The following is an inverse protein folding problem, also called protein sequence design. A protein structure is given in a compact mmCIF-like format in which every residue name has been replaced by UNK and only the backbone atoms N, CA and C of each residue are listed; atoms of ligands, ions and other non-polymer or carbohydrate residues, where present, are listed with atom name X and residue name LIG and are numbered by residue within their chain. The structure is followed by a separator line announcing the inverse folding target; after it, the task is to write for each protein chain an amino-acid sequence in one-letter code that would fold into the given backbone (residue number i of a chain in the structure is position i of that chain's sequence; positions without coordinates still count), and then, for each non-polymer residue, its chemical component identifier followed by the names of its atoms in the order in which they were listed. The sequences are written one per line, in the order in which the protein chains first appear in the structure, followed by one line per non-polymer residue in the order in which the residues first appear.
data_IF_072970685903
#
_entry.id   IF_072970685903
#
_cell.length_a   1.000
_cell.length_b   1.000
_cell.length_c   1.000
_cell.angle_alpha   90.00
_cell.angle_beta   90.00
_cell.angle_gamma   90.00
#
_symmetry.space_group_name_H-M   'P 1'
#
loop_
_entity.id
_entity.type
_entity.pdbx_description
1 polymer ?
#
# COMPACT_ATOMS: atom_id res chain seq x y z
N UNK A 1 -46.32 -35.35 40.33
CA UNK A 1 -45.55 -34.38 40.12
C UNK A 1 -44.32 -34.22 40.30
N UNK A 2 -43.87 -34.55 41.12
CA UNK A 2 -42.27 -34.55 41.65
C UNK A 2 -41.01 -35.09 40.58
N UNK A 3 -41.16 -36.27 39.83
CA UNK A 3 -40.42 -36.88 38.75
C UNK A 3 -40.46 -36.57 37.46
N UNK A 4 -40.99 -35.33 36.81
CA UNK A 4 -41.11 -34.92 35.36
C UNK A 4 -40.48 -34.07 35.81
N UNK A 5 -39.91 -33.02 36.75
CA UNK A 5 -39.39 -31.79 36.34
C UNK A 5 -37.76 -32.09 36.71
N UNK A 6 -37.08 -32.93 37.12
CA UNK A 6 -35.90 -33.68 36.74
C UNK A 6 -36.03 -33.98 35.28
N UNK A 7 -36.89 -34.58 34.64
CA UNK A 7 -36.12 -35.37 32.91
C UNK A 7 -36.49 -33.85 32.33
N UNK A 8 -37.73 -32.70 32.54
CA UNK A 8 -38.00 -31.69 31.71
C UNK A 8 -36.54 -31.00 31.34
N UNK A 9 -35.98 -30.93 32.99
CA UNK A 9 -34.54 -30.02 32.95
C UNK A 9 -33.37 -30.80 32.19
N UNK A 10 -33.06 -31.88 32.65
CA UNK A 10 -32.52 -32.94 31.43
C UNK A 10 -32.78 -32.44 29.95
N UNK A 11 -34.21 -32.79 29.11
CA UNK A 11 -34.32 -32.16 27.87
C UNK A 11 -34.07 -30.79 27.73
N UNK A 12 -34.08 -29.99 28.64
CA UNK A 12 -34.34 -28.61 28.13
C UNK A 12 -32.46 -28.38 28.02
N UNK A 13 -31.68 -29.18 28.89
CA UNK A 13 -30.11 -29.07 28.66
C UNK A 13 -29.18 -29.14 27.65
N UNK A 14 -29.96 -30.39 27.00
CA UNK A 14 -29.72 -31.13 25.92
C UNK A 14 -29.97 -30.04 24.39
N UNK A 15 -31.28 -29.74 24.79
CA UNK A 15 -31.46 -28.86 23.64
C UNK A 15 -30.78 -27.66 23.64
N UNK A 16 -30.66 -27.18 24.57
CA UNK A 16 -29.47 -26.06 24.73
C UNK A 16 -27.93 -25.93 24.16
N UNK A 17 -27.84 -27.15 24.20
CA UNK A 17 -26.32 -27.70 23.76
C UNK A 17 -26.67 -27.64 22.06
N UNK A 18 -27.84 -28.42 21.83
CA UNK A 18 -28.05 -28.52 19.92
C UNK A 18 -28.32 -27.00 19.88
N UNK A 19 -28.82 -26.68 20.07
CA UNK A 19 -28.63 -24.88 19.86
C UNK A 19 -27.64 -24.28 19.66
N UNK A 20 -26.34 -24.03 20.31
CA UNK A 20 -25.35 -23.78 20.58
C UNK A 20 -24.48 -24.00 19.16
N UNK A 21 -24.77 -25.22 18.71
CA UNK A 21 -24.21 -25.66 17.45
C UNK A 21 -25.30 -24.96 16.17
N UNK A 22 -26.77 -25.04 16.25
CA UNK A 22 -27.42 -24.52 15.55
C UNK A 22 -27.05 -23.01 15.21
N UNK A 23 -27.10 -22.53 16.00
CA UNK A 23 -26.55 -20.76 16.46
C UNK A 23 -25.35 -20.62 15.74
N UNK A 24 -24.28 -21.71 16.07
CA UNK A 24 -22.90 -21.56 15.59
C UNK A 24 -22.53 -21.62 14.22
N UNK A 25 -23.38 -22.64 13.34
CA UNK A 25 -23.72 -22.61 11.92
C UNK A 25 -24.33 -21.85 11.37
N UNK A 26 -25.24 -20.90 11.70
CA UNK A 26 -25.66 -20.28 11.29
C UNK A 26 -25.25 -18.50 11.26
N UNK A 27 -24.60 -18.04 12.33
CA UNK A 27 -23.20 -17.20 12.40
C UNK A 27 -22.35 -17.43 11.37
N UNK A 28 -21.51 -18.78 11.79
CA UNK A 28 -20.24 -18.60 10.45
C UNK A 28 -20.98 -18.95 8.99
N UNK A 29 -22.13 -19.15 8.62
CA UNK A 29 -23.08 -19.25 7.62
C UNK A 29 -23.61 -17.79 6.90
N UNK A 30 -23.32 -16.69 7.85
CA UNK A 30 -23.98 -15.56 7.61
C UNK A 30 -22.25 -14.98 7.08
N UNK A 31 -21.68 -14.90 8.57
CA UNK A 31 -20.11 -14.19 8.34
C UNK A 31 -19.10 -14.87 7.02
N UNK A 32 -19.47 -15.99 6.74
CA UNK A 32 -17.94 -16.13 5.68
C UNK A 32 -18.23 -15.68 4.66
N UNK A 33 -17.26 -15.81 3.65
CA UNK A 33 -16.74 -15.31 2.58
C UNK A 33 -17.83 -15.72 1.42
N UNK A 34 -18.86 -14.33 0.03
CA UNK A 34 -19.78 -14.98 -0.59
C UNK A 34 -18.85 -14.96 -2.23
N UNK A 35 -18.03 -14.91 -1.93
CA UNK A 35 -17.41 -15.19 -3.26
C UNK A 35 -16.79 -16.45 -3.79
N UNK A 36 -16.80 -16.39 -4.85
CA UNK A 36 -16.92 -17.61 -5.87
C UNK A 36 -15.08 -18.12 -5.68
N UNK A 37 -15.06 -19.15 -5.29
CA UNK A 37 -13.44 -19.72 -4.83
C UNK A 37 -13.34 -20.64 -6.32
N UNK A 38 -11.94 -19.58 -6.77
CA UNK A 38 -11.59 -20.38 -8.40
C UNK A 38 -11.11 -21.73 -8.11
N UNK A 39 -12.13 -22.62 -8.59
CA UNK A 39 -11.83 -24.23 -8.64
C UNK A 39 -9.99 -25.03 -8.56
N UNK A 40 -9.36 -24.04 -9.53
CA UNK A 40 -7.74 -24.58 -9.45
C UNK A 40 -6.74 -23.96 -8.70
N UNK A 41 -5.66 -25.08 -8.02
CA UNK A 41 -4.79 -24.42 -7.79
C UNK A 41 -3.81 -24.53 -8.76
N UNK A 42 -2.66 -23.49 -8.62
CA UNK A 42 -1.57 -23.34 -9.68
C UNK A 42 -0.77 -22.74 -8.82
N UNK A 43 0.69 -23.12 -8.89
CA UNK A 43 1.97 -22.40 -8.84
C UNK A 43 3.35 -21.78 -10.12
N UNK A 44 3.75 -21.20 -9.72
CA UNK A 44 4.83 -20.93 -11.08
C UNK A 44 5.58 -22.25 -11.38
N UNK A 45 6.14 -22.09 -12.33
CA UNK A 45 7.08 -23.53 -12.89
C UNK A 45 6.57 -24.82 -12.64
N UNK A 46 5.55 -25.05 -11.84
CA UNK A 46 4.66 -26.72 -12.12
C UNK A 46 3.76 -26.89 -12.91
N UNK A 47 4.04 -27.87 -13.69
CA UNK A 47 3.00 -28.23 -14.67
C UNK A 47 1.47 -28.16 -14.27
N UNK A 48 0.83 -27.75 -15.38
CA UNK A 48 -0.99 -27.86 -15.09
C UNK A 48 -1.42 -28.95 -14.76
N UNK A 49 -1.96 -29.21 -13.66
CA UNK A 49 -2.86 -31.03 -13.40
C UNK A 49 -4.15 -30.95 -13.81
N UNK A 50 -4.83 -29.96 -14.17
CA UNK A 50 -6.28 -30.01 -14.45
C UNK A 50 -6.12 -30.25 -16.42
N UNK A 51 -7.43 -30.48 -16.82
CA UNK A 51 -8.00 -30.11 -17.87
C UNK A 51 -7.70 -28.96 -18.53
N UNK A 52 -7.70 -28.59 -19.79
CA UNK A 52 -7.32 -27.59 -20.54
C UNK A 52 -8.40 -25.89 -19.91
N UNK A 53 -7.48 -25.21 -19.88
CA UNK A 53 -8.69 -23.88 -19.57
C UNK A 53 -8.66 -23.24 -20.30
N UNK A 54 -9.71 -23.06 -20.74
CA UNK A 54 -10.37 -22.34 -21.31
C UNK A 54 -11.05 -20.74 -20.64
N UNK A 55 -10.72 -19.47 -21.50
CA UNK A 55 -11.82 -18.22 -20.52
C UNK A 55 -13.01 -18.49 -20.70
N UNK A 56 -13.56 -18.51 -19.49
CA UNK A 56 -15.36 -18.61 -19.23
C UNK A 56 -15.95 -17.31 -19.94
N UNK A 57 -15.16 -16.02 -19.41
CA UNK A 57 -15.47 -14.62 -20.16
C UNK A 57 -14.21 -13.80 -20.21
N UNK A 58 -14.46 -12.82 -20.89
CA UNK A 58 -13.55 -11.68 -21.66
C UNK A 58 -13.12 -11.23 -19.88
N UNK A 59 -11.72 -10.77 -19.73
CA UNK A 59 -11.23 -10.66 -18.69
C UNK A 59 -9.86 -9.62 -19.39
N UNK A 60 -9.01 -8.67 -17.91
CA UNK A 60 -8.06 -8.31 -17.94
C UNK A 60 -7.18 -8.76 -17.19
N UNK A 61 -5.67 -8.69 -18.13
CA UNK A 61 -4.43 -8.98 -17.76
C UNK A 61 -4.13 -8.17 -16.51
N UNK A 62 -3.80 -8.08 -15.56
CA UNK A 62 -3.61 -7.01 -14.30
C UNK A 62 -2.32 -7.01 -14.53
N UNK A 63 -1.19 -6.41 -14.43
CA UNK A 63 -0.11 -5.53 -13.79
C UNK A 63 0.45 -6.30 -12.38
N UNK A 64 1.51 -6.91 -12.87
CA UNK A 64 2.30 -6.94 -10.95
C UNK A 64 2.76 -5.67 -10.25
N UNK A 65 2.68 -5.65 -9.08
CA UNK A 65 3.42 -4.18 -8.58
C UNK A 65 4.86 -4.02 -8.71
N UNK A 66 5.29 -5.13 -9.20
CA UNK A 66 6.67 -4.71 -9.47
C UNK A 66 6.81 -3.79 -10.77
N UNK A 67 6.00 -4.19 -11.93
CA UNK A 67 5.56 -3.84 -13.35
C UNK A 67 5.21 -2.01 -13.09
N UNK A 68 4.15 -2.13 -12.12
CA UNK A 68 3.65 -0.51 -11.90
C UNK A 68 4.27 0.29 -11.08
N UNK A 69 5.10 -0.44 -10.31
CA UNK A 69 6.21 0.49 -9.47
C UNK A 69 7.42 1.15 -10.36
N UNK A 70 7.93 0.27 -11.44
CA UNK A 70 9.04 0.19 -12.66
C UNK A 70 8.75 1.76 -13.60
N UNK A 71 6.91 1.57 -14.42
CA UNK A 71 6.37 2.37 -14.93
C UNK A 71 6.44 3.36 -14.31
N UNK A 72 5.98 3.61 -12.57
CA UNK A 72 5.63 4.68 -12.09
C UNK A 72 7.17 5.72 -11.97
N UNK A 73 8.46 5.01 -12.00
CA UNK A 73 9.57 5.00 -11.60
C UNK A 73 10.07 5.94 -13.02
N UNK A 74 10.02 5.29 -14.50
CA UNK A 74 10.01 5.20 -15.77
C UNK A 74 9.27 6.94 -15.89
N UNK A 75 8.17 7.07 -15.53
CA UNK A 75 7.13 8.04 -16.14
C UNK A 75 7.42 9.24 -15.00
N UNK A 76 7.80 9.34 -13.89
CA UNK A 76 8.49 10.21 -12.94
C UNK A 76 9.85 10.39 -12.94
N UNK A 77 10.86 10.17 -13.87
CA UNK A 77 12.11 10.47 -14.11
C UNK A 77 11.89 11.94 -15.08
N UNK A 78 11.03 11.54 -15.97
CA UNK A 78 10.68 12.92 -17.19
C UNK A 78 9.64 13.59 -16.66
N UNK A 79 9.61 13.93 -15.44
CA UNK A 79 8.70 14.97 -14.65
C UNK A 79 9.53 15.80 -14.48
N UNK A 80 9.47 17.11 -15.28
CA UNK A 80 10.02 18.23 -15.13
C UNK A 80 8.91 19.21 -13.90
N UNK A 81 9.82 19.67 -13.08
CA UNK A 81 9.35 21.12 -11.91
C UNK A 81 8.47 21.59 -12.20
N UNK A 82 7.56 22.20 -12.10
CA UNK A 82 6.93 23.40 -12.55
C UNK A 82 7.56 24.88 -11.72
N UNK A 83 7.53 26.40 -12.51
CA UNK A 83 7.84 26.71 -11.35
C UNK A 83 7.01 28.31 -11.92
N UNK A 84 6.45 28.82 -11.47
CA UNK A 84 5.70 30.26 -11.59
C UNK A 84 6.82 31.35 -12.02
N UNK A 85 6.50 31.97 -12.55
CA UNK A 85 7.14 33.80 -12.90
C UNK A 85 6.12 34.95 -11.98
N UNK A 86 7.04 35.69 -11.06
CA UNK A 86 6.20 36.41 -10.52
C UNK A 86 6.44 37.87 -11.06
N UNK A 87 5.61 38.09 -12.09
CA UNK A 87 5.67 39.77 -12.73
C UNK A 87 5.50 40.78 -11.62
N UNK A 88 4.55 40.37 -10.78
CA UNK A 88 4.29 41.53 -9.88
C UNK A 88 5.61 41.78 -8.78
N UNK A 89 6.18 40.81 -8.53
CA UNK A 89 7.88 40.75 -7.67
C UNK A 89 8.66 41.69 -8.43
N UNK A 90 8.84 41.62 -9.70
CA UNK A 90 9.75 42.16 -10.40
C UNK A 90 9.18 43.55 -11.01
N UNK A 91 8.17 43.90 -10.94
CA UNK A 91 7.75 45.89 -10.85
C UNK A 91 7.82 45.89 -9.70
N UNK A 92 7.55 45.58 -9.00
CA UNK A 92 7.63 46.05 -7.08
C UNK A 92 9.23 46.52 -7.76
N UNK A 93 9.92 46.00 -7.12
CA UNK A 93 11.41 45.68 -7.23
C UNK A 93 12.22 46.81 -8.55
N UNK A 94 11.15 46.92 -9.57
CA UNK A 94 11.88 47.97 -10.59
C UNK A 94 11.59 49.03 -10.06
N UNK A 95 10.26 49.49 -9.43
CA UNK A 95 9.94 50.36 -8.75
C UNK A 95 10.66 51.01 -7.40
N UNK A 96 10.82 50.47 -6.76
CA UNK A 96 11.69 50.64 -5.52
C UNK A 96 13.31 50.72 -5.80
N UNK A 97 13.74 49.98 -7.42
CA UNK A 97 15.33 50.35 -7.76
C UNK A 97 15.03 51.81 -8.38
N UNK A 98 13.89 52.91 -9.03
CA UNK A 98 13.52 54.00 -9.71
C UNK A 98 13.87 54.92 -8.45
N UNK A 99 12.70 54.53 -6.84
CA UNK A 99 13.06 55.30 -6.21
C UNK A 99 13.97 55.37 -5.29
N UNK A 100 14.92 54.30 -5.11
CA UNK A 100 16.10 54.22 -4.07
C UNK A 100 17.24 55.16 -4.96
N UNK A 101 17.05 55.06 -6.26
CA UNK A 101 17.85 55.82 -7.21
C UNK A 101 17.90 57.25 -7.06
N UNK A 102 16.55 57.74 -6.80
CA UNK A 102 16.12 59.14 -6.26
C UNK A 102 16.68 59.38 -5.35
N UNK A 103 16.19 58.72 -4.33
CA UNK A 103 16.74 59.33 -2.81
C UNK A 103 18.17 59.46 -2.40
N UNK A 104 18.71 58.49 -2.93
CA UNK A 104 20.05 58.56 -2.47
C UNK A 104 21.14 59.01 -3.66
N UNK A 105 20.90 59.42 -5.20
CA UNK A 105 21.32 60.69 -5.88
C UNK A 105 21.53 61.89 -5.86
N UNK A 106 20.29 62.62 -4.83
CA UNK A 106 20.62 63.94 -3.95
C UNK A 106 21.54 63.98 -3.26
N UNK A 107 21.70 62.71 -2.58
CA UNK A 107 23.17 62.79 -1.44
C UNK A 107 25.12 63.26 -2.52
N UNK A 108 24.49 62.35 -3.49
CA UNK A 108 26.16 62.74 -4.38
C UNK A 108 26.25 64.11 -5.21
N UNK A 109 25.02 64.77 -5.60
CA UNK A 109 25.47 65.64 -6.13
C UNK A 109 25.64 66.92 -5.90
N UNK A 110 25.97 67.09 -4.13
CA UNK A 110 26.39 68.11 -3.87
C UNK A 110 27.79 69.09 -4.18
N UNK A 111 28.30 68.35 -5.12
CA UNK A 111 29.76 69.06 -5.24
C UNK A 111 29.77 69.42 -6.90
N UNK A 112 29.02 69.03 -7.57
CA UNK A 112 29.62 69.59 -9.07
C UNK A 112 28.39 70.41 -9.77
N UNK A 113 28.61 71.06 -11.10
CA UNK A 113 28.19 71.88 -11.98
C UNK A 113 26.26 71.12 -12.30
N UNK A 114 25.50 71.68 -12.06
CA UNK A 114 23.86 71.15 -11.91
C UNK A 114 23.63 70.50 -13.65
N UNK A 115 24.15 70.60 -14.07
CA UNK A 115 23.94 70.58 -15.87
C UNK A 115 24.56 69.30 -16.26
N UNK A 116 26.07 69.02 -15.47
CA UNK A 116 26.29 67.85 -15.37
C UNK A 116 25.48 66.59 -14.69
N UNK A 117 25.65 67.46 -13.59
CA UNK A 117 24.92 65.97 -12.83
C UNK A 117 23.78 65.62 -12.93
N UNK A 118 22.70 66.37 -14.06
CA UNK A 118 21.51 65.92 -14.65
C UNK A 118 22.05 64.94 -15.70
N UNK A 119 22.64 65.18 -16.69
CA UNK A 119 22.76 63.96 -17.74
C UNK A 119 23.78 62.75 -17.21
N UNK A 120 24.36 63.02 -16.20
CA UNK A 120 24.77 61.52 -15.36
C UNK A 120 24.02 60.81 -15.13
N UNK A 121 22.93 61.28 -14.17
CA UNK A 121 22.15 60.74 -13.58
C UNK A 121 20.90 59.87 -14.42
N UNK A 122 21.06 60.28 -15.75
CA UNK A 122 19.88 59.41 -16.44
C UNK A 122 20.61 58.20 -16.62
N UNK A 123 21.60 58.76 -17.21
CA UNK A 123 22.26 57.53 -18.15
C UNK A 123 23.32 56.69 -16.94
N UNK A 124 23.30 56.87 -15.59
CA UNK A 124 23.40 55.92 -14.53
C UNK A 124 21.98 54.98 -14.81
N UNK A 125 21.15 55.84 -14.20
CA UNK A 125 19.37 55.37 -14.19
C UNK A 125 18.96 53.88 -15.37
N UNK A 126 19.74 54.76 -16.40
CA UNK A 126 19.06 54.09 -17.61
C UNK A 126 20.42 52.76 -18.06
N UNK A 127 21.55 52.55 -17.12
CA UNK A 127 22.42 51.16 -17.11
C UNK A 127 21.88 50.66 -16.01
N UNK A 128 21.41 51.28 -14.61
CA UNK A 128 20.39 50.57 -13.83
C UNK A 128 19.64 49.23 -14.11
N UNK A 129 18.48 50.49 -14.69
CA UNK A 129 17.06 49.53 -15.69
C UNK A 129 17.75 48.59 -16.07
N UNK A 130 18.65 48.70 -17.30
CA UNK A 130 19.46 47.91 -18.29
C UNK A 130 19.54 46.62 -17.39
N UNK A 131 20.69 46.68 -16.75
CA UNK A 131 21.47 45.60 -15.91
C UNK A 131 19.83 44.73 -15.27
N UNK A 132 18.76 45.43 -14.51
CA UNK A 132 18.08 45.00 -13.58
C UNK A 132 17.02 44.18 -14.89
N UNK A 133 16.54 45.06 -15.62
CA UNK A 133 15.46 44.16 -16.58
C UNK A 133 16.34 43.07 -17.77
N UNK A 134 17.79 43.27 -17.72
CA UNK A 134 18.52 41.90 -18.29
C UNK A 134 18.06 40.43 -17.50
N UNK A 135 18.77 40.87 -16.13
CA UNK A 135 18.65 40.03 -14.86
C UNK A 135 17.85 38.98 -14.37
N UNK A 136 16.33 40.11 -14.47
CA UNK A 136 15.05 39.71 -13.90
C UNK A 136 14.12 39.13 -15.42
N UNK A 137 14.94 38.72 -16.34
CA UNK A 137 14.17 37.85 -16.81
C UNK A 137 13.58 36.48 -16.18
N UNK A 138 14.88 35.94 -15.33
CA UNK A 138 14.46 34.76 -14.49
C UNK A 138 15.63 35.21 -13.55
N UNK A 139 15.12 34.76 -12.19
CA UNK A 139 16.08 34.82 -11.20
C UNK A 139 15.96 33.85 -10.39
N UNK A 140 15.96 32.63 -10.02
CA UNK A 140 15.75 31.61 -9.24
C UNK A 140 15.86 31.55 -8.11
N UNK A 141 14.79 31.03 -7.03
CA UNK A 141 14.72 30.74 -5.50
C UNK A 141 15.03 29.10 -5.62
N UNK A 142 16.47 29.34 -4.95
CA UNK A 142 16.86 28.06 -4.57
C UNK A 142 15.53 27.26 -3.83
N UNK A 143 15.53 25.60 -4.23
CA UNK A 143 14.55 24.75 -3.61
C UNK A 143 15.49 23.59 -3.42
N UNK A 144 15.00 22.45 -2.94
CA UNK A 144 15.30 21.05 -2.61
C UNK A 144 15.32 20.24 -4.22
N UNK A 145 14.36 20.79 -4.63
CA UNK A 145 14.10 20.17 -5.90
C UNK A 145 14.99 20.26 -7.44
N UNK A 146 15.74 21.59 -7.00
CA UNK A 146 16.71 21.72 -7.57
C UNK A 146 18.12 21.20 -7.46
N UNK A 147 18.46 20.13 -6.27
CA UNK A 147 19.78 19.85 -5.89
C UNK A 147 20.85 18.92 -6.89
N UNK A 148 21.61 19.20 -6.85
CA UNK A 148 22.40 18.38 -7.35
C UNK A 148 21.97 18.27 -8.77
N UNK A 149 21.24 19.05 -9.90
CA UNK A 149 20.60 19.47 -10.83
C UNK A 149 22.11 20.38 -11.61
N UNK A 150 22.12 19.94 -12.82
CA UNK A 150 23.16 20.78 -13.74
C UNK A 150 22.41 21.96 -14.32
N UNK A 151 23.25 22.85 -14.89
CA UNK A 151 22.98 23.76 -15.78
C UNK A 151 22.23 23.42 -16.86
N UNK A 152 21.72 22.26 -17.57
CA UNK A 152 21.52 21.69 -18.58
C UNK A 152 19.74 21.27 -18.21
N UNK A 153 19.38 20.89 -17.02
CA UNK A 153 18.50 20.78 -16.49
C UNK A 153 17.41 21.32 -16.96
N UNK A 154 15.97 20.90 -16.91
CA UNK A 154 14.97 21.65 -17.93
C UNK A 154 13.63 21.46 -16.34
N UNK A 155 13.36 22.70 -16.62
CA UNK A 155 12.32 23.42 -16.14
C UNK A 155 11.13 23.99 -16.97
N UNK A 156 9.67 23.74 -16.05
CA UNK A 156 8.41 23.97 -16.39
C UNK A 156 8.32 25.25 -15.95
N UNK A 157 8.29 26.33 -17.07
CA UNK A 157 8.25 28.10 -16.30
C UNK A 157 6.90 28.27 -16.73
N UNK A 158 6.31 29.01 -15.78
CA UNK A 158 5.32 29.70 -16.31
C UNK A 158 4.88 31.12 -16.06
N UNK A 159 4.94 31.91 -17.15
CA UNK A 159 4.87 32.92 -17.71
C UNK A 159 4.03 33.79 -18.22
N UNK A 160 3.10 34.40 -18.19
CA UNK A 160 1.77 35.45 -18.63
C UNK A 160 1.19 34.16 -19.31
N UNK A 161 0.45 33.41 -18.24
CA UNK A 161 -0.23 31.81 -18.58
C UNK A 161 0.13 31.06 -19.71
N UNK A 162 1.52 31.41 -19.98
CA UNK A 162 2.14 30.23 -21.28
C UNK A 162 3.23 29.00 -20.44
N UNK A 163 3.30 27.98 -20.91
CA UNK A 163 3.80 27.34 -19.79
C UNK A 163 5.18 26.51 -20.95
N UNK A 164 6.28 27.00 -20.77
CA UNK A 164 7.57 26.61 -21.84
C UNK A 164 8.62 26.16 -21.24
N UNK A 165 9.33 25.38 -21.51
CA UNK A 165 10.47 24.90 -21.14
C UNK A 165 11.68 26.07 -21.03
N UNK A 166 12.55 25.99 -19.95
CA UNK A 166 13.75 26.38 -19.75
C UNK A 166 14.50 25.66 -18.98
N UNK A 167 16.17 25.75 -20.18
CA UNK A 167 17.15 25.32 -19.15
C UNK A 167 17.69 26.08 -17.62
N UNK A 168 18.03 25.28 -16.78
CA UNK A 168 18.55 26.42 -15.79
C UNK A 168 20.03 27.18 -16.16
N UNK A 169 20.70 26.96 -17.51
CA UNK A 169 21.79 27.67 -17.67
C UNK A 169 20.65 29.29 -18.13
N UNK A 170 19.25 29.05 -18.40
CA UNK A 170 19.10 30.67 -18.84
C UNK A 170 18.12 31.38 -18.06
N UNK A 171 18.62 30.98 -16.80
CA UNK A 171 17.91 31.50 -15.42
C UNK A 171 19.31 31.86 -14.47
N UNK A 172 19.35 33.23 -14.17
CA UNK A 172 20.19 33.46 -13.14
C UNK A 172 19.73 32.79 -11.68
N UNK A 173 21.08 32.71 -10.35
CA UNK A 173 20.61 32.61 -9.54
C UNK A 173 21.11 34.06 -8.94
N UNK A 174 20.66 33.94 -7.15
CA UNK A 174 21.07 35.37 -6.92
C UNK A 174 22.65 35.73 -7.41
N UNK A 175 23.19 34.79 -6.61
CA UNK A 175 24.98 35.00 -6.90
C UNK A 175 25.34 35.81 -8.49
N UNK A 176 24.85 34.83 -9.27
CA UNK A 176 24.99 35.23 -10.78
C UNK A 176 24.69 36.43 -11.39
N UNK A 177 23.45 36.50 -11.32
CA UNK A 177 22.87 37.97 -10.98
C UNK A 177 23.42 39.15 -10.56
N UNK A 178 24.11 39.02 -9.20
CA UNK A 178 25.28 39.77 -8.36
C UNK A 178 26.30 40.01 -9.49
N UNK A 179 26.91 38.88 -10.12
CA UNK A 179 27.95 38.87 -10.59
C UNK A 179 27.77 39.47 -11.83
N UNK A 180 26.78 39.28 -12.29
CA UNK A 180 26.39 39.70 -13.98
C UNK A 180 26.38 41.31 -13.41
N UNK A 181 25.71 41.47 -12.89
CA UNK A 181 25.17 43.20 -12.45
C UNK A 181 26.64 43.69 -12.06
N UNK A 182 27.26 43.53 -11.14
CA UNK A 182 28.67 43.99 -10.52
C UNK A 182 29.96 44.50 -11.89
N UNK A 183 29.95 42.97 -13.07
CA UNK A 183 30.79 43.29 -13.67
C UNK A 183 30.11 43.88 -15.12
N UNK A 184 29.26 44.37 -14.78
CA UNK A 184 28.14 45.54 -16.14
C UNK A 184 28.42 47.28 -15.32
N UNK A 185 28.69 47.16 -14.11
CA UNK A 185 28.62 48.51 -13.50
C UNK A 185 30.02 48.61 -12.92
N UNK A 186 31.29 47.89 -13.27
CA UNK A 186 32.72 47.97 -13.37
C UNK A 186 33.04 48.81 -14.76
N UNK A 187 32.23 48.27 -15.87
CA UNK A 187 32.52 48.83 -16.87
C UNK A 187 32.18 49.97 -17.33
N UNK A 188 31.75 50.52 -16.73
CA UNK A 188 31.44 51.90 -16.36
C UNK A 188 32.39 52.89 -15.76
N UNK A 189 33.23 52.45 -15.50
CA UNK A 189 34.97 53.06 -15.47
C UNK A 189 34.09 54.47 -13.89
N UNK A 190 33.26 54.63 -13.70
CA UNK A 190 32.68 55.35 -12.43
C UNK A 190 33.32 55.25 -11.28
N UNK A 191 33.22 56.17 -10.03
CA UNK A 191 33.60 56.30 -8.80
C UNK A 191 32.56 56.03 -8.32
N UNK A 192 31.32 56.09 -8.95
CA UNK A 192 29.84 55.20 -8.08
C UNK A 192 29.51 54.14 -8.55
N UNK A 193 30.14 53.61 -9.32
CA UNK A 193 29.89 51.84 -9.35
C UNK A 193 29.38 50.96 -8.00
N UNK A 194 30.18 51.34 -7.11
CA UNK A 194 30.15 50.84 -6.03
C UNK A 194 28.89 50.62 -5.39
N UNK A 195 28.15 52.11 -5.15
CA UNK A 195 26.99 52.61 -4.96
C UNK A 195 25.91 52.47 -5.53
N UNK A 196 25.94 52.21 -7.16
CA UNK A 196 25.35 51.58 -8.10
C UNK A 196 24.73 50.38 -7.58
N UNK A 197 26.10 49.25 -7.42
CA UNK A 197 26.01 48.04 -7.25
C UNK A 197 24.95 47.48 -5.93
N UNK A 198 25.14 48.71 -4.77
CA UNK A 198 24.26 48.10 -3.73
C UNK A 198 22.84 48.61 -3.88
N UNK A 199 22.57 49.41 -4.64
CA UNK A 199 20.86 49.75 -5.42
C UNK A 199 20.69 48.92 -5.71
N UNK A 200 21.44 47.83 -6.72
CA UNK A 200 20.62 46.84 -7.17
C UNK A 200 20.62 45.79 -6.68
N UNK A 201 21.51 45.63 -5.78
CA UNK A 201 21.76 44.60 -5.36
C UNK A 201 20.22 44.26 -4.36
N UNK A 202 19.99 45.28 -3.45
CA UNK A 202 18.97 45.45 -2.42
C UNK A 202 17.76 45.49 -3.10
N UNK A 203 17.73 45.64 -4.43
CA UNK A 203 16.04 45.59 -5.18
C UNK A 203 16.06 44.43 -5.79
N UNK A 204 16.27 43.42 -6.08
CA UNK A 204 16.69 42.43 -7.00
C UNK A 204 15.95 41.08 -6.37
N UNK A 205 14.96 40.64 -7.21
CA UNK A 205 13.95 39.66 -6.60
C UNK A 205 13.89 38.32 -7.17
N UNK A 206 13.81 37.24 -6.42
CA UNK A 206 13.73 36.08 -7.12
C UNK A 206 12.51 35.33 -7.36
N UNK A 207 12.22 35.91 -8.49
CA UNK A 207 11.02 36.10 -9.34
C UNK A 207 10.47 34.29 -10.33
N UNK A 208 11.54 33.78 -10.03
CA UNK A 208 11.41 32.39 -10.13
C UNK A 208 10.89 31.35 -9.02
N UNK A 209 10.00 30.75 -9.16
CA UNK A 209 9.33 29.68 -7.61
C UNK A 209 8.30 28.68 -8.35
N UNK A 210 9.29 27.63 -7.29
CA UNK A 210 8.59 26.13 -7.35
C UNK A 210 7.33 26.32 -6.94
N UNK A 211 6.23 25.84 -7.95
CA UNK A 211 4.95 25.51 -7.89
C UNK A 211 4.90 24.00 -7.72
N UNK A 212 4.71 23.64 -6.11
CA UNK A 212 4.56 22.57 -5.84
C UNK A 212 3.30 21.84 -6.13
N UNK A 213 2.35 22.66 -5.92
CA UNK A 213 1.11 22.65 -6.57
C UNK A 213 0.63 21.76 -7.39
N UNK A 214 1.09 22.29 -8.53
CA UNK A 214 0.70 22.45 -9.95
C UNK A 214 2.01 20.83 -10.80
N UNK A 215 3.30 21.24 -9.81
CA UNK A 215 3.99 19.90 -9.85
C UNK A 215 3.01 18.65 -9.75
N UNK A 216 2.56 18.82 -8.44
CA UNK A 216 1.90 17.53 -7.80
C UNK A 216 1.33 17.08 -8.60
N UNK A 217 0.19 18.41 -8.77
CA UNK A 217 -0.71 17.81 -10.11
C UNK A 217 -0.63 16.95 -11.09
N UNK A 218 0.64 17.61 -11.67
CA UNK A 218 0.99 17.04 -13.14
C UNK A 218 1.88 16.06 -12.83
N UNK A 219 1.90 15.21 -11.77
CA UNK A 219 2.34 14.27 -10.60
C UNK A 219 1.54 13.00 -11.10
N UNK A 220 0.55 13.26 -10.28
CA UNK A 220 -0.92 12.46 -10.39
C UNK A 220 -1.54 11.90 -11.93
N UNK A 221 -1.78 13.21 -12.51
CA UNK A 221 -1.92 13.26 -13.84
C UNK A 221 -0.96 12.04 -14.78
N UNK A 222 0.30 12.76 -14.27
CA UNK A 222 1.18 11.33 -15.20
C UNK A 222 0.40 9.81 -14.45
N UNK A 223 0.96 10.10 -13.14
CA UNK A 223 0.43 8.32 -12.82
C UNK A 223 -1.13 7.85 -13.25
N UNK A 224 -1.86 8.70 -13.33
CA UNK A 224 -3.41 8.29 -13.63
C UNK A 224 -3.47 7.26 -15.08
N UNK A 225 -2.65 7.86 -16.04
CA UNK A 225 -2.40 7.44 -17.14
C UNK A 225 -1.64 6.20 -17.25
N UNK A 226 -1.25 5.09 -16.14
CA UNK A 226 -0.61 4.40 -16.13
C UNK A 226 -2.07 3.12 -16.21
N UNK A 227 -1.94 1.85 -17.29
CA UNK A 227 -3.07 1.16 -17.42
C UNK A 227 -2.68 0.40 -16.08
N UNK A 228 -3.58 -0.33 -15.49
CA UNK A 228 -3.41 -1.44 -14.79
C UNK A 228 -3.17 -2.87 -15.47
N UNK A 229 -3.96 -2.49 -16.81
CA UNK A 229 -3.95 -4.01 -17.40
C UNK A 229 -2.52 -4.39 -18.66
N UNK A 230 -2.22 -5.00 -18.87
CA UNK A 230 -1.12 -5.27 -20.16
C UNK A 230 -1.70 -5.27 -21.23
N UNK A 231 -2.98 -6.63 -21.09
CA UNK A 231 -3.80 -6.76 -21.83
C UNK A 231 -5.43 -7.62 -21.99
N UNK A 232 -5.71 -7.87 -22.91
CA UNK A 232 -7.72 -8.42 -22.66
C UNK A 232 -7.42 -10.51 -23.31
N UNK A 233 -7.70 -11.05 -22.49
CA UNK A 233 -7.97 -12.33 -22.43
C UNK A 233 -9.66 -12.21 -23.26
N UNK A 234 -9.94 -13.02 -24.21
CA UNK A 234 -11.09 -13.62 -24.31
C UNK A 234 -11.99 -14.65 -24.08
N UNK A 235 -13.22 -14.58 -23.87
CA UNK A 235 -13.68 -15.72 -23.86
C UNK A 235 -13.45 -16.82 -24.85
N UNK A 236 -13.49 -17.93 -24.54
CA UNK A 236 -12.85 -19.02 -24.91
C UNK A 236 -11.57 -19.13 -25.70
N UNK A 237 -10.80 -18.38 -25.07
CA UNK A 237 -9.51 -18.15 -25.33
C UNK A 237 -8.46 -19.66 -24.49
N UNK A 238 -7.75 -20.34 -25.07
CA UNK A 238 -7.06 -21.16 -24.04
C UNK A 238 -5.77 -20.77 -23.40
N UNK A 239 -6.13 -21.02 -22.28
CA UNK A 239 -5.57 -19.95 -21.13
C UNK A 239 -4.11 -21.16 -20.78
N UNK A 240 -4.43 -22.42 -20.60
CA UNK A 240 -3.22 -23.41 -20.40
C UNK A 240 -3.70 -24.62 -20.59
N UNK A 241 -2.95 -25.48 -21.16
CA UNK A 241 -3.50 -27.04 -22.01
C UNK A 241 -2.85 -27.54 -20.37
N UNK A 242 -3.52 -29.26 -20.20
CA UNK A 242 -2.85 -30.29 -19.55
C UNK A 242 -1.89 -30.47 -19.85
N UNK A 243 -1.10 -30.20 -18.51
CA UNK A 243 0.61 -30.61 -18.24
C UNK A 243 1.39 -29.44 -18.78
N UNK A 244 0.97 -28.57 -19.28
CA UNK A 244 1.38 -27.38 -20.02
C UNK A 244 2.22 -26.98 -18.64
N UNK A 245 3.50 -26.03 -18.49
CA UNK A 245 3.85 -25.39 -17.65
C UNK A 245 3.36 -24.26 -17.12
N UNK A 246 2.89 -23.72 -15.86
CA UNK A 246 2.96 -22.92 -15.58
C UNK A 246 3.97 -21.34 -16.00
N UNK A 247 4.24 -20.76 -16.78
CA UNK A 247 5.58 -19.88 -16.73
C UNK A 247 5.00 -18.31 -16.27
N UNK A 248 5.57 -17.39 -15.93
CA UNK A 248 4.83 -16.52 -15.14
C UNK A 248 3.82 -15.72 -16.04
N UNK A 249 4.37 -15.52 -17.26
CA UNK A 249 3.24 -14.91 -18.12
C UNK A 249 1.63 -15.46 -17.70
N UNK A 250 1.93 -17.06 -18.05
CA UNK A 250 0.38 -17.40 -17.84
C UNK A 250 0.04 -17.70 -16.26
N UNK A 251 0.93 -17.71 -15.22
CA UNK A 251 0.58 -17.24 -13.57
C UNK A 251 -0.57 -16.09 -14.03
N UNK A 252 0.37 -14.28 -14.87
CA UNK A 252 -0.26 -13.97 -14.53
C UNK A 252 -1.78 -13.96 -15.18
N UNK A 253 -1.73 -14.21 -16.28
CA UNK A 253 -3.10 -14.69 -16.47
C UNK A 253 -4.15 -15.18 -15.44
N UNK A 254 -3.53 -16.28 -15.40
CA UNK A 254 -3.83 -17.61 -13.90
C UNK A 254 -5.25 -16.49 -12.86
N UNK A 255 -3.79 -15.63 -12.50
CA UNK A 255 -4.01 -14.75 -10.91
C UNK A 255 -5.31 -14.06 -11.49
N UNK A 256 -5.10 -13.37 -12.77
CA UNK A 256 -6.20 -12.63 -12.83
C UNK A 256 -7.52 -13.07 -13.07
N UNK A 257 -7.40 -13.83 -13.97
CA UNK A 257 -8.57 -14.99 -13.82
C UNK A 257 -9.23 -15.23 -12.76
N UNK A 258 -8.69 -15.90 -11.95
CA UNK A 258 -8.73 -15.71 -10.49
C UNK A 258 -9.74 -14.83 -9.82
N UNK A 259 -9.22 -13.46 -9.64
CA UNK A 259 -9.36 -12.73 -9.25
C UNK A 259 -10.95 -12.03 -9.80
N UNK A 260 -11.23 -12.36 -11.09
CA UNK A 260 -12.26 -11.58 -11.82
C UNK A 260 -13.17 -12.63 -11.28
N UNK A 261 -12.99 -13.84 -11.61
CA UNK A 261 -14.24 -14.83 -10.98
C UNK A 261 -14.36 -14.30 -9.83
N UNK A 262 -13.36 -14.84 -9.00
CA UNK A 262 -14.08 -14.29 -7.46
C UNK A 262 -14.60 -13.46 -7.01
N UNK A 263 -14.74 -12.33 -8.01
CA UNK A 263 -15.25 -10.77 -7.97
C UNK A 263 -16.71 -10.62 -8.77
N UNK A 264 -16.86 -11.83 -9.57
CA UNK A 264 -17.72 -11.96 -9.82
C UNK A 264 -19.34 -12.79 -9.44
N UNK A 265 -19.78 -11.67 -8.47
CA UNK A 265 -20.96 -12.06 -7.72
C UNK A 265 -22.26 -12.50 -8.61
N UNK A 266 -22.20 -13.63 -9.70
CA UNK A 266 -22.99 -13.53 -10.49
C UNK A 266 -24.10 -13.91 -9.86
N UNK A 267 -25.65 -12.62 -10.94
CA UNK A 267 -26.81 -13.45 -10.54
C UNK A 267 -27.79 -14.20 -11.36
N UNK A 268 -26.70 -15.29 -11.05
CA UNK A 268 -27.13 -16.81 -11.91
C UNK A 268 -27.50 -17.93 -10.83
N UNK A 269 -28.24 -18.60 -11.47
CA UNK A 269 -28.66 -20.00 -10.75
C UNK A 269 -27.68 -20.67 -9.87
N UNK A 270 -26.17 -20.71 -10.53
CA UNK A 270 -25.21 -21.30 -9.48
C UNK A 270 -24.30 -20.74 -8.09
N UNK A 271 -25.10 -19.46 -7.72
CA UNK A 271 -24.86 -18.63 -6.53
C UNK A 271 -25.74 -19.34 -5.49
N UNK A 272 -26.98 -20.15 -6.07
CA UNK A 272 -27.88 -21.01 -5.00
C UNK A 272 -27.29 -22.37 -4.70
N UNK A 273 -26.73 -22.65 -5.62
CA UNK A 273 -25.50 -24.04 -5.61
C UNK A 273 -24.23 -24.16 -4.45
N UNK A 274 -23.71 -23.03 -4.73
CA UNK A 274 -22.35 -22.66 -4.25
C UNK A 274 -22.98 -22.23 -2.25
N UNK A 275 -24.20 -20.84 -2.58
CA UNK A 275 -24.56 -21.04 -1.10
C UNK A 275 -25.03 -22.52 -0.17
N UNK A 276 -25.71 -23.31 -1.06
CA UNK A 276 -26.19 -24.63 -0.40
C UNK A 276 -25.36 -25.72 -0.06
N UNK A 277 -24.04 -25.91 -0.79
CA UNK A 277 -22.86 -26.61 -0.49
C UNK A 277 -22.20 -25.63 0.31
N UNK A 278 -22.00 -24.72 0.72
CA UNK A 278 -21.20 -24.25 1.83
C UNK A 278 -22.55 -24.46 3.01
N UNK A 279 -23.51 -23.96 3.62
CA UNK A 279 -24.34 -24.39 4.03
C UNK A 279 -24.24 -26.19 4.39
N UNK A 280 -24.23 -26.91 3.54
CA UNK A 280 -24.18 -28.50 3.93
C UNK A 280 -22.71 -28.51 4.21
N UNK A 281 -21.94 -28.42 4.24
CA UNK A 281 -20.35 -28.34 4.30
C UNK A 281 -19.97 -27.57 5.89
N UNK A 282 -20.67 -26.47 5.63
CA UNK A 282 -19.99 -26.10 7.58
C UNK A 282 -21.31 -26.72 8.26
N UNK A 283 -22.34 -27.13 8.09
CA UNK A 283 -23.01 -27.98 8.84
C UNK A 283 -22.46 -29.57 9.33
N UNK A 284 -22.37 -29.81 8.31
CA UNK A 284 -21.51 -31.32 8.17
C UNK A 284 -20.37 -31.14 9.29
N UNK A 285 -19.71 -30.34 9.26
CA UNK A 285 -18.04 -30.07 10.11
C UNK A 285 -18.91 -29.86 11.31
N UNK A 286 -19.49 -28.69 11.51
CA UNK A 286 -19.78 -28.62 13.35
C UNK A 286 -20.74 -30.18 13.54
N UNK A 287 -21.75 -30.76 12.82
CA UNK A 287 -22.39 -31.67 13.13
C UNK A 287 -21.08 -33.22 13.95
N UNK A 288 -20.00 -33.01 12.74
CA UNK A 288 -18.62 -34.03 12.90
C UNK A 288 -18.35 -33.73 14.55
N UNK A 289 -17.98 -32.24 14.89
CA UNK A 289 -17.85 -31.95 16.42
C UNK A 289 -18.92 -32.25 16.84
N UNK A 290 -20.01 -31.85 16.81
CA UNK A 290 -20.90 -32.35 17.79
C UNK A 290 -21.01 -33.69 17.95
N UNK A 291 -21.05 -34.90 16.91
CA UNK A 291 -20.80 -36.16 17.53
C UNK A 291 -19.37 -36.59 18.41
N UNK A 292 -18.43 -36.50 17.89
CA UNK A 292 -16.95 -36.45 18.39
C UNK A 292 -17.34 -35.84 20.26
N UNK A 293 -17.93 -34.57 20.62
CA UNK A 293 -17.96 -34.47 21.65
C UNK A 293 -18.97 -35.21 22.49
N UNK A 294 -20.12 -35.61 21.57
CA UNK A 294 -20.85 -36.44 22.09
C UNK A 294 -20.19 -37.46 22.38
N UNK A 295 -19.59 -38.41 21.62
CA UNK A 295 -19.11 -39.77 21.72
C UNK A 295 -17.31 -39.84 22.44
N UNK A 296 -16.87 -38.89 22.23
CA UNK A 296 -15.53 -38.98 22.46
C UNK A 296 -15.10 -38.22 23.97
N UNK A 297 -15.49 -36.91 24.28
CA UNK A 297 -15.59 -35.82 25.11
C UNK A 297 -16.89 -35.91 26.48
N UNK A 298 -17.08 -37.13 27.02
CA UNK A 298 -18.74 -36.32 27.71
C UNK A 298 -18.49 -35.57 28.58
N UNK A 299 -17.37 -35.48 29.57
CA UNK A 299 -17.31 -34.78 30.55
C UNK A 299 -17.51 -32.88 30.37
N UNK A 300 -16.60 -32.74 28.63
CA UNK A 300 -17.09 -31.45 28.18
C UNK A 300 -18.38 -30.96 27.64
N UNK A 301 -18.97 -32.08 27.48
CA UNK A 301 -20.41 -32.00 26.35
C UNK A 301 -21.39 -32.02 27.39
N UNK A 302 -21.67 -32.77 28.39
CA UNK A 302 -22.03 -32.50 29.84
C UNK A 302 -22.15 -31.33 30.36
N UNK A 303 -20.96 -30.44 30.37
CA UNK A 303 -20.59 -29.11 31.25
C UNK A 303 -21.44 -27.77 30.31
N UNK A 304 -22.03 -27.40 30.24
CA UNK A 304 -22.82 -26.17 29.44
C UNK A 304 -21.66 -25.03 29.09
N UNK A 305 -21.15 -24.42 30.43
CA UNK A 305 -20.15 -23.93 30.19
C UNK A 305 -18.65 -24.08 29.52
N UNK A 306 -18.08 -25.25 29.74
CA UNK A 306 -16.70 -25.18 28.84
C UNK A 306 -17.51 -26.03 27.25
N UNK A 307 -18.63 -26.17 27.01
CA UNK A 307 -19.03 -26.84 25.47
C UNK A 307 -19.08 -24.89 25.01
N UNK A 308 -19.95 -24.05 25.60
CA UNK A 308 -19.90 -22.31 25.04
C UNK A 308 -18.64 -21.73 24.97
N UNK A 309 -17.77 -21.75 25.86
CA UNK A 309 -15.90 -21.29 25.84
C UNK A 309 -15.88 -22.38 24.42
N UNK A 310 -15.62 -23.43 24.66
CA UNK A 310 -15.05 -23.92 23.24
C UNK A 310 -15.58 -23.49 22.04
N UNK A 311 -17.07 -23.77 22.07
CA UNK A 311 -17.52 -23.58 20.56
C UNK A 311 -17.44 -21.63 20.36
N UNK A 312 -17.43 -20.88 21.30
CA UNK A 312 -17.76 -19.25 21.13
C UNK A 312 -16.22 -18.84 20.93
N UNK A 313 -15.40 -19.57 21.56
CA UNK A 313 -13.76 -18.76 21.32
C UNK A 313 -13.85 -19.79 19.53
N UNK A 314 -14.01 -20.71 19.17
CA UNK A 314 -13.46 -20.93 17.79
C UNK A 314 -14.89 -20.45 17.01
N UNK A 315 -16.04 -19.95 17.08
CA UNK A 315 -16.84 -19.35 16.45
C UNK A 315 -16.19 -17.51 16.15
N UNK A 316 -16.01 -17.00 17.42
CA UNK A 316 -14.89 -16.05 17.37
C UNK A 316 -13.91 -15.74 16.49
N UNK A 317 -12.86 -16.79 16.53
CA UNK A 317 -12.14 -17.10 15.41
C UNK A 317 -12.64 -16.75 14.17
N UNK A 318 -13.84 -17.91 13.86
CA UNK A 318 -14.15 -17.57 12.62
C UNK A 318 -14.72 -16.48 11.80
N UNK A 319 -15.09 -15.32 12.53
CA UNK A 319 -15.74 -14.71 12.20
C UNK A 319 -14.48 -13.24 12.07
N UNK A 320 -13.36 -13.06 13.05
CA UNK A 320 -12.81 -12.57 13.12
C UNK A 320 -11.74 -12.89 11.44
N UNK A 321 -11.02 -14.14 11.43
CA UNK A 321 -10.62 -14.69 10.08
C UNK A 321 -11.13 -14.28 8.80
N UNK A 322 -12.53 -14.41 8.35
CA UNK A 322 -13.55 -14.45 7.25
C UNK A 322 -13.56 -13.05 7.10
N UNK A 323 -13.55 -12.10 8.08
CA UNK A 323 -13.52 -10.74 8.18
C UNK A 323 -12.16 -10.11 7.04
N UNK A 324 -11.09 -10.50 8.03
CA UNK A 324 -9.65 -10.19 7.52
C UNK A 324 -9.46 -10.95 6.36
N UNK A 325 -9.69 -12.12 5.79
CA UNK A 325 -9.63 -12.49 4.47
C UNK A 325 -10.55 -11.93 3.19
N UNK A 326 -11.55 -11.20 3.83
CA UNK A 326 -12.23 -10.51 3.19
C UNK A 326 -11.98 -9.29 2.25
N UNK A 327 -11.57 -8.57 3.52
CA UNK A 327 -10.62 -6.91 3.80
C UNK A 327 -9.42 -6.33 3.28
N UNK A 328 -8.65 -7.60 3.89
CA UNK A 328 -7.18 -7.86 4.42
C UNK A 328 -6.50 -8.67 3.96
N UNK A 329 -6.53 -9.52 3.36
CA UNK A 329 -5.43 -10.80 2.97
C UNK A 329 -4.68 -11.32 3.02
N UNK A 330 -3.83 -9.79 2.73
CA UNK A 330 -2.19 -9.64 3.26
C UNK A 330 -1.93 -9.74 4.95
N UNK A 331 -3.18 -9.48 5.88
CA UNK A 331 -3.07 -9.95 7.38
C UNK A 331 -3.39 -10.76 7.81
N UNK A 332 -3.63 -11.52 7.20
CA UNK A 332 -4.01 -13.11 7.75
C UNK A 332 -3.19 -13.60 8.53
N UNK A 333 -2.10 -13.41 8.98
CA UNK A 333 -0.94 -14.44 9.29
C UNK A 333 -1.11 -13.59 10.82
N UNK A 334 -1.64 -12.26 10.96
CA UNK A 334 -1.68 -11.65 12.40
C UNK A 334 -2.21 -12.18 13.25
N UNK A 335 -3.25 -13.19 12.90
CA UNK A 335 -4.26 -13.49 13.90
C UNK A 335 -3.58 -14.54 14.32
N UNK A 336 -3.84 -14.89 15.79
CA UNK A 336 -3.42 -15.45 17.02
C UNK A 336 -4.10 -17.11 16.55
N UNK A 337 -4.20 -17.80 15.63
CA UNK A 337 -4.76 -18.92 15.21
C UNK A 337 -4.79 -20.11 16.62
N UNK A 338 -3.56 -20.07 17.36
CA UNK A 338 -2.77 -21.37 18.57
C UNK A 338 -3.63 -20.78 19.51
N UNK A 339 -4.23 -19.36 19.63
CA UNK A 339 -5.20 -19.40 20.45
C UNK A 339 -6.54 -20.35 21.06
N UNK A 340 -7.11 -20.87 19.76
CA UNK A 340 -7.89 -22.24 20.36
C UNK A 340 -7.74 -22.81 20.56
N UNK A 341 -6.65 -23.84 20.63
CA UNK A 341 -5.71 -24.98 20.59
C UNK A 341 -5.37 -24.88 22.46
N UNK A 342 -4.14 -23.66 22.25
CA UNK A 342 -4.35 -23.62 23.48
C UNK A 342 -5.08 -23.16 25.06
N UNK A 343 -6.55 -22.43 24.60
CA UNK A 343 -7.78 -22.66 25.25
C UNK A 343 -8.22 -23.65 25.54
N UNK A 344 -8.06 -24.58 24.59
CA UNK A 344 -8.42 -25.60 24.51
C UNK A 344 -7.88 -26.75 25.66
N UNK A 345 -6.40 -27.04 25.17
CA UNK A 345 -5.87 -27.53 25.84
C UNK A 345 -5.95 -27.58 27.47
N UNK A 346 -6.06 -25.90 27.91
CA UNK A 346 -6.33 -25.77 29.44
C UNK A 346 -7.31 -26.28 29.76
N UNK A 347 -8.53 -25.59 29.07
CA UNK A 347 -10.08 -26.04 29.48
C UNK A 347 -10.30 -27.73 29.25
N UNK A 348 -9.93 -28.34 28.47
CA UNK A 348 -10.04 -29.42 27.96
C UNK A 348 -9.19 -30.69 27.90
N UNK A 349 -8.92 -31.51 27.55
CA UNK A 349 -7.87 -32.66 27.17
C UNK A 349 -7.59 -32.15 26.33
N UNK A 350 -5.92 -32.48 25.74
CA UNK A 350 -5.17 -32.38 24.40
C UNK A 350 -5.92 -32.73 23.55
N UNK A 351 -5.89 -34.29 23.86
CA UNK A 351 -6.80 -34.77 22.71
C UNK A 351 -7.61 -34.25 21.81
N UNK A 352 -8.82 -33.26 22.60
CA UNK A 352 -9.92 -32.47 22.28
C UNK A 352 -10.00 -31.53 21.68
N UNK A 353 -8.41 -31.08 22.13
CA UNK A 353 -8.44 -29.01 22.05
C UNK A 353 -7.55 -29.88 20.03
N UNK A 354 -6.86 -30.72 19.59
CA UNK A 354 -6.76 -30.58 18.58
C UNK A 354 -7.81 -31.04 17.42
N UNK A 355 -8.65 -31.94 17.68
CA UNK A 355 -9.90 -32.21 17.30
C UNK A 355 -10.84 -31.17 16.90
N UNK A 356 -10.79 -29.96 17.82
CA UNK A 356 -11.63 -29.08 17.48
C UNK A 356 -10.86 -28.25 16.41
N UNK A 357 -9.90 -27.98 16.72
CA UNK A 357 -8.72 -27.50 16.28
C UNK A 357 -8.77 -27.45 14.66
N UNK A 358 -8.88 -29.20 14.60
CA UNK A 358 -8.01 -29.29 13.22
C UNK A 358 -9.61 -29.03 12.29
N UNK A 359 -10.99 -29.44 12.89
CA UNK A 359 -12.03 -28.90 12.36
C UNK A 359 -12.60 -27.64 11.92
N UNK A 360 -11.86 -26.63 13.01
CA UNK A 360 -11.33 -25.17 12.64
C UNK A 360 -10.58 -24.93 11.62
N UNK A 361 -9.74 -25.33 11.24
CA UNK A 361 -8.71 -25.19 10.21
C UNK A 361 -9.39 -25.70 9.07
N UNK A 362 -10.02 -26.79 9.27
CA UNK A 362 -11.05 -27.24 7.45
C UNK A 362 -11.69 -25.59 7.64
N UNK A 363 -12.56 -25.55 8.42
CA UNK A 363 -13.42 -24.43 8.29
C UNK A 363 -13.08 -23.11 7.52
N UNK A 364 -11.76 -22.63 7.94
CA UNK A 364 -10.81 -21.51 7.80
C UNK A 364 -9.92 -21.96 5.88
N UNK A 365 -9.68 -22.92 6.13
CA UNK A 365 -8.49 -23.16 4.67
C UNK A 365 -9.73 -23.39 3.06
N UNK A 366 -11.02 -23.47 3.58
CA UNK A 366 -11.76 -23.11 2.05
C UNK A 366 -11.87 -21.71 2.17
N UNK A 367 -11.48 -20.76 2.84
CA UNK A 367 -11.83 -19.12 2.74
C UNK A 367 -9.95 -18.66 2.45
N UNK A 368 -9.38 -19.02 3.43
CA UNK A 368 -7.80 -18.73 3.61
C UNK A 368 -7.43 -18.25 2.44
N UNK A 369 -6.42 -17.29 2.29
CA UNK A 369 -5.40 -17.10 0.86
C UNK A 369 -4.54 -17.80 1.30
N UNK A 370 -4.36 -18.30 -0.42
CA UNK A 370 -2.91 -19.00 -0.25
C UNK A 370 -3.13 -20.52 0.78
N UNK A 371 -4.47 -21.27 0.84
CA UNK A 371 -5.45 -21.99 1.70
C UNK A 371 -4.08 -23.29 2.13
N UNK A 372 -3.05 -23.43 0.99
CA UNK A 372 -2.17 -24.72 1.15
C UNK A 372 -0.87 -23.94 2.06
N UNK A 373 -0.80 -22.83 2.03
CA UNK A 373 0.53 -22.63 2.56
C UNK A 373 0.21 -22.14 4.38
N UNK A 374 -1.55 -21.30 4.42
CA UNK A 374 -2.07 -20.72 5.46
C UNK A 374 -2.59 -22.67 6.61
N UNK A 375 -2.71 -23.49 5.36
CA UNK A 375 -3.00 -24.75 6.19
C UNK A 375 -2.06 -25.84 6.73
N UNK A 376 -0.86 -25.48 6.02
CA UNK A 376 0.50 -25.74 6.54
C UNK A 376 0.65 -25.36 7.94
N UNK A 377 1.08 -24.23 7.58
CA UNK A 377 1.72 -23.40 8.41
C UNK A 377 0.63 -23.77 10.36
N UNK A 378 -0.69 -23.14 9.93
CA UNK A 378 -1.89 -23.51 11.21
C UNK A 378 -1.79 -24.55 11.44
N UNK A 379 -1.68 -26.03 10.46
CA UNK A 379 -1.51 -27.48 11.57
C UNK A 379 -0.04 -27.59 12.10
N UNK A 380 1.26 -26.88 11.49
CA UNK A 380 2.18 -27.55 12.06
C UNK A 380 2.14 -26.64 13.76
N UNK A 381 2.00 -25.15 13.54
CA UNK A 381 1.74 -24.41 14.39
C UNK A 381 1.01 -24.35 15.25
N UNK A 382 -0.13 -25.20 15.53
CA UNK A 382 -1.13 -25.66 15.95
C UNK A 382 -0.73 -26.96 17.00
N UNK A 383 0.12 -27.32 16.53
CA UNK A 383 -0.28 -29.04 17.22
C UNK A 383 1.30 -28.77 18.31
N UNK A 384 2.73 -27.87 17.60
CA UNK A 384 2.94 -27.36 18.87
C UNK A 384 2.58 -26.66 19.83
N UNK A 385 1.60 -25.77 19.46
CA UNK A 385 0.74 -25.33 20.81
C UNK A 385 0.21 -26.16 21.68
N UNK A 386 -0.05 -26.93 21.06
CA UNK A 386 -1.05 -27.94 22.18
C UNK A 386 0.20 -28.76 22.87
N UNK A 387 1.36 -29.30 22.08
CA UNK A 387 2.22 -29.99 22.37
C UNK A 387 3.25 -29.42 23.91
N UNK A 388 2.98 -28.45 23.51
CA UNK A 388 4.39 -27.48 24.46
C UNK A 388 3.41 -26.79 25.54
N UNK A 389 1.68 -26.85 25.85
CA UNK A 389 0.93 -26.79 26.90
C UNK A 389 1.62 -28.01 28.14
N UNK A 390 2.07 -27.24 28.79
CA UNK A 390 2.08 -28.58 30.05
C UNK A 390 1.35 -28.18 30.83
N UNK A 391 1.25 -28.70 32.03
CA UNK A 391 0.55 -28.67 33.13
C UNK A 391 0.77 -26.98 33.42
N UNK A 392 -0.68 -26.46 33.30
CA UNK A 392 -0.39 -24.81 33.40
C UNK A 392 -0.22 -23.87 34.88
N UNK A 393 0.43 -25.01 35.80
CA UNK A 393 0.86 -24.77 37.11
C UNK A 393 1.89 -23.46 37.60
N UNK A 394 2.52 -22.84 36.06
CA UNK A 394 3.68 -21.81 36.36
C UNK A 394 3.62 -20.94 35.06
N UNK A 395 3.99 -19.43 35.69
CA UNK A 395 3.80 -18.11 34.44
C UNK A 395 4.55 -18.19 33.29
N UNK A 396 5.79 -18.90 33.75
CA UNK A 396 6.88 -19.87 32.79
C UNK A 396 6.40 -20.29 31.23
N UNK A 397 5.79 -21.62 31.40
CA UNK A 397 5.13 -21.95 30.61
C UNK A 397 4.45 -21.25 29.47
N UNK A 398 3.83 -20.75 29.66
CA UNK A 398 3.11 -19.51 28.49
C UNK A 398 4.11 -19.06 27.86
N UNK A 399 4.98 -18.18 28.40
CA UNK A 399 6.18 -18.11 27.86
C UNK A 399 7.00 -18.84 27.07
N UNK A 400 7.08 -19.69 27.59
CA UNK A 400 7.88 -20.98 27.04
C UNK A 400 6.80 -21.33 25.88
N UNK A 401 5.74 -21.57 25.67
CA UNK A 401 4.87 -21.93 24.56
C UNK A 401 4.94 -21.01 23.53
N UNK A 402 4.86 -20.02 23.72
CA UNK A 402 4.81 -18.43 23.09
C UNK A 402 5.92 -18.56 22.18
N UNK A 403 6.86 -18.36 22.93
CA UNK A 403 8.54 -18.41 21.90
C UNK A 403 8.71 -19.65 21.39
N UNK A 404 8.18 -21.03 21.54
CA UNK A 404 7.72 -22.50 20.84
C UNK A 404 7.26 -21.97 19.56
N UNK A 405 6.04 -21.50 19.80
CA UNK A 405 5.23 -21.27 18.53
C UNK A 405 5.91 -19.58 17.47
N UNK A 406 6.68 -19.27 18.08
CA UNK A 406 7.47 -18.41 17.02
C UNK A 406 8.16 -19.06 16.31
N UNK A 407 9.17 -19.77 16.55
CA UNK A 407 10.31 -20.65 16.54
C UNK A 407 9.67 -21.41 15.24
N UNK A 408 8.37 -22.19 15.46
CA UNK A 408 7.52 -22.95 14.72
C UNK A 408 6.95 -21.64 13.40
N UNK A 409 6.39 -20.89 13.71
CA UNK A 409 6.16 -19.92 12.46
C UNK A 409 7.67 -19.65 11.43
N UNK A 410 8.50 -19.38 12.13
CA UNK A 410 9.87 -19.05 11.39
C UNK A 410 10.46 -19.72 10.68
N UNK A 411 10.74 -21.00 11.28
CA UNK A 411 10.82 -22.38 10.52
C UNK A 411 10.09 -22.47 9.47
N UNK A 412 9.04 -22.80 9.68
CA UNK A 412 7.26 -23.15 8.49
C UNK A 412 7.43 -22.04 7.49
N UNK A 413 7.41 -20.81 7.51
CA UNK A 413 7.95 -19.50 6.61
C UNK A 413 9.42 -19.84 5.68
N UNK A 414 10.62 -20.55 6.65
CA UNK A 414 11.35 -20.31 5.86
C UNK A 414 11.45 -21.23 5.15
N UNK A 415 11.36 -22.79 5.88
CA UNK A 415 11.06 -24.58 4.64
C UNK A 415 10.33 -23.84 3.81
N UNK A 416 8.91 -23.30 3.74
CA UNK A 416 8.13 -22.51 2.73
C UNK A 416 8.68 -21.79 1.32
N UNK A 417 9.80 -20.72 1.92
CA UNK A 417 10.32 -19.83 1.46
C UNK A 417 11.43 -20.60 0.36
N UNK A 418 11.84 -21.57 0.60
CA UNK A 418 12.93 -22.60 0.01
C UNK A 418 12.54 -23.43 -0.82
N UNK A 419 10.80 -24.20 -0.32
CA UNK A 419 10.12 -24.45 -1.36
C UNK A 419 9.85 -24.02 -3.13
N UNK A 420 9.54 -22.97 -2.40
CA UNK A 420 9.48 -22.10 -3.36
C UNK A 420 10.08 -21.62 -4.86
N UNK A 421 11.15 -21.21 -3.86
CA UNK A 421 12.18 -20.49 -4.56
C UNK A 421 13.56 -21.30 -4.59
N UNK A 422 13.50 -22.06 -5.61
CA UNK A 422 15.21 -22.98 -5.74
C UNK A 422 15.94 -22.51 -5.85
N UNK A 423 16.92 -21.29 -5.47
CA UNK A 423 18.03 -20.56 -5.31
C UNK A 423 17.71 -18.99 -4.39
N UNK A 424 18.74 -19.34 -3.67
CA UNK A 424 19.22 -18.05 -2.56
C UNK A 424 19.36 -16.83 -3.38
N UNK A 425 19.06 -16.18 -4.33
CA UNK A 425 19.49 -14.97 -4.86
C UNK A 425 18.32 -13.73 -5.11
N UNK A 426 17.18 -14.65 -5.10
CA UNK A 426 16.09 -13.43 -4.89
C UNK A 426 14.99 -13.84 -3.36
N UNK A 427 15.82 -13.76 -2.71
CA UNK A 427 15.42 -13.87 -1.09
C UNK A 427 14.68 -12.42 -1.06
N UNK A 428 14.47 -11.49 -1.26
CA UNK A 428 13.53 -9.95 -0.93
C UNK A 428 12.86 -10.65 0.76
N UNK A 429 13.56 -10.02 1.84
CA UNK A 429 12.35 -10.49 2.97
C UNK A 429 11.55 -9.29 2.98
N UNK A 430 10.21 -9.90 2.39
CA UNK A 430 8.70 -9.29 2.30
C UNK A 430 8.57 -9.38 4.40
N UNK A 431 8.66 -8.27 4.89
CA UNK A 431 7.98 -8.22 5.92
C UNK A 431 6.23 -7.73 6.12
#
# INVERSE_FOLDING_TARGET
MKSLFPKLQEYSYDLLKILTFVVAVIIVVAVSPRERIFKYEFSIGKPWKHKDLYAPFDFSILKTEKQLSKERQEVLKNLKPYFQYNDEATKVGRSRLIKSFGENWHFAGSKLDSLVSQQDSITYLDALLSVYDQVERGIIRLDPVLEGKDKTFQIKLIRNNEVKDYNLSQLYTVKEADDYALNYLRQLNSADSLMLFKLIDNTLVQNVIYDQKKTDMMRQELLSKISPTVGLVQKGELIISQGELVTPQKYQQLISLKREYEQEIGNSAAWKYVYTGRILLISLLFFIELMFLMSFMPSIYKELRKLHLLVGTQVALLIISFYIFSHYPSWSYIIPYTILPVIGAVFLDRRGALVVYLITLMLLGFYAPNSFEFLYTQFTAGFVAVFSVGQLSKRWHLVRNSILIFITYMLVYFSMLLVQEASFTNISLRF
#
